data_IF_749586475265
#
_entry.id   IF_749586475265
#
_cell.length_a   1.000
_cell.length_b   1.000
_cell.length_c   1.000
_cell.angle_alpha   90.00
_cell.angle_beta   90.00
_cell.angle_gamma   90.00
#
_symmetry.space_group_name_H-M   'P 1'
#
loop_
_entity.id
_entity.type
_entity.pdbx_description
1 polymer ?
#
# COMPACT_ATOMS: atom_id res chain seq x y z
N UNK A 1 9.10 -21.05 5.29
CA UNK A 1 9.53 -20.95 4.00
C UNK A 1 10.11 -19.06 4.39
N UNK A 2 10.94 -18.65 3.49
CA UNK A 2 11.88 -17.25 3.50
C UNK A 2 12.33 -16.61 2.86
N UNK A 3 12.65 -15.60 2.24
CA UNK A 3 12.74 -15.09 1.37
C UNK A 3 14.46 -14.77 1.39
N UNK A 4 15.59 -15.44 0.80
CA UNK A 4 17.27 -15.19 1.39
C UNK A 4 17.68 -14.18 0.69
N UNK A 5 17.57 -14.09 -0.75
CA UNK A 5 17.67 -12.74 -1.72
C UNK A 5 17.09 -12.51 -2.70
N UNK A 6 17.26 -11.40 -2.83
CA UNK A 6 16.46 -10.52 -3.99
C UNK A 6 17.30 -10.16 -5.09
N UNK A 7 17.10 -10.03 -6.64
CA UNK A 7 17.56 -9.59 -7.58
C UNK A 7 16.52 -8.87 -8.39
N UNK A 8 16.89 -7.41 -9.19
CA UNK A 8 15.43 -6.72 -9.43
C UNK A 8 16.43 -6.05 -10.78
N UNK A 9 15.46 -6.27 -11.82
CA UNK A 9 16.54 -6.43 -13.01
C UNK A 9 16.06 -4.35 -13.38
N UNK A 10 16.77 -3.72 -14.60
CA UNK A 10 16.35 -2.24 -14.81
C UNK A 10 15.07 -2.57 -15.20
N UNK A 11 14.68 -2.66 -15.83
CA UNK A 11 12.92 -3.35 -16.12
C UNK A 11 11.64 -3.54 -14.93
N UNK A 12 12.25 -3.55 -14.18
CA UNK A 12 11.43 -3.95 -12.78
C UNK A 12 11.21 -4.85 -12.34
N UNK A 13 11.68 -6.22 -13.03
CA UNK A 13 11.02 -7.78 -12.83
C UNK A 13 12.30 -8.19 -11.34
N UNK A 14 11.47 -8.99 -10.54
CA UNK A 14 12.22 -9.12 -9.82
C UNK A 14 12.44 -10.98 -9.18
N UNK A 15 13.85 -11.15 -9.30
CA UNK A 15 13.59 -12.49 -8.95
C UNK A 15 14.23 -13.06 -7.27
N UNK A 16 13.81 -13.69 -7.08
CA UNK A 16 13.84 -14.20 -5.98
C UNK A 16 14.32 -15.50 -5.12
N UNK A 17 15.48 -15.70 -4.48
CA UNK A 17 16.33 -16.77 -3.61
C UNK A 17 15.34 -17.07 -2.14
N UNK A 18 14.20 -18.34 -2.46
CA UNK A 18 13.49 -18.39 -1.43
C UNK A 18 14.02 -20.20 -0.73
N UNK A 19 13.87 -20.15 0.64
CA UNK A 19 14.61 -21.47 1.59
C UNK A 19 13.60 -21.45 2.17
N UNK A 20 13.28 -23.21 1.76
CA UNK A 20 12.23 -23.91 2.27
C UNK A 20 12.82 -25.04 3.47
N UNK A 21 12.77 -24.87 4.92
CA UNK A 21 13.28 -25.81 5.43
C UNK A 21 11.76 -27.02 6.08
N UNK A 22 12.07 -27.99 6.19
CA UNK A 22 10.90 -28.90 6.10
C UNK A 22 11.54 -30.40 6.77
N UNK A 23 11.33 -30.74 7.94
CA UNK A 23 11.63 -32.11 8.38
C UNK A 23 13.78 -32.17 8.55
N UNK A 24 13.92 -30.79 8.91
CA UNK A 24 15.46 -30.67 8.87
C UNK A 24 16.30 -30.92 7.62
N UNK A 25 15.56 -30.84 6.38
CA UNK A 25 15.98 -30.53 4.78
C UNK A 25 15.67 -29.10 4.69
N UNK A 26 16.94 -28.37 4.47
CA UNK A 26 16.64 -27.29 3.44
C UNK A 26 16.87 -27.16 2.00
N UNK A 27 15.44 -26.93 1.33
CA UNK A 27 15.40 -26.91 0.20
C UNK A 27 15.88 -25.07 -0.72
N UNK A 28 16.26 -24.92 -1.54
CA UNK A 28 16.13 -23.86 -2.31
C UNK A 28 15.86 -23.57 -3.92
N UNK A 29 15.20 -22.65 -3.99
CA UNK A 29 14.48 -22.29 -4.96
C UNK A 29 14.59 -20.83 -5.73
N UNK A 30 14.37 -20.67 -6.89
CA UNK A 30 14.49 -19.24 -7.58
C UNK A 30 12.90 -19.00 -8.11
N UNK A 31 12.56 -18.05 -7.83
CA UNK A 31 11.12 -17.48 -8.34
C UNK A 31 11.47 -16.58 -9.02
N UNK A 32 11.24 -16.55 -10.58
CA UNK A 32 11.44 -15.65 -11.77
C UNK A 32 10.05 -14.82 -11.60
N UNK A 33 9.98 -13.34 -11.77
CA UNK A 33 8.47 -12.79 -12.04
C UNK A 33 8.08 -12.52 -13.68
N UNK A 34 9.21 -12.24 -14.20
CA UNK A 34 8.93 -12.24 -15.77
C UNK A 34 8.64 -13.25 -16.40
N UNK A 35 8.97 -14.80 -15.85
CA UNK A 35 8.37 -15.71 -16.73
C UNK A 35 7.50 -16.58 -15.83
N UNK A 36 7.51 -16.11 -14.25
CA UNK A 36 6.52 -16.85 -13.67
C UNK A 36 7.12 -18.36 -13.30
N UNK A 37 8.14 -18.95 -13.13
CA UNK A 37 8.71 -19.86 -13.46
C UNK A 37 9.62 -20.35 -11.42
N UNK A 38 9.02 -21.15 -11.52
CA UNK A 38 10.19 -21.82 -10.03
C UNK A 38 11.11 -22.96 -10.55
N UNK A 39 12.53 -22.45 -10.02
CA UNK A 39 13.33 -23.51 -10.16
C UNK A 39 13.92 -24.01 -8.72
N UNK A 40 14.45 -25.28 -8.75
CA UNK A 40 15.42 -25.63 -7.49
C UNK A 40 16.72 -25.19 -8.01
N UNK A 41 17.26 -24.80 -6.85
CA UNK A 41 18.82 -24.03 -6.87
C UNK A 41 19.58 -24.84 -6.30
N UNK A 42 20.83 -25.44 -6.07
CA UNK A 42 21.71 -26.25 -5.65
C UNK A 42 22.18 -25.21 -4.56
N UNK A 43 22.78 -25.59 -3.20
CA UNK A 43 23.26 -24.91 -2.29
C UNK A 43 24.47 -24.48 -2.62
N UNK A 44 25.68 -24.39 -3.25
CA UNK A 44 26.95 -24.03 -4.32
C UNK A 44 26.64 -23.24 -4.92
N UNK A 45 25.56 -23.06 -5.80
CA UNK A 45 25.08 -22.67 -6.67
C UNK A 45 24.08 -21.08 -5.96
N UNK A 46 23.75 -21.41 -5.38
CA UNK A 46 23.07 -20.06 -4.42
C UNK A 46 24.02 -19.26 -3.63
N UNK A 47 24.67 -20.08 -3.31
CA UNK A 47 26.40 -19.16 -2.44
C UNK A 47 27.10 -18.47 -3.52
N UNK A 48 27.28 -18.84 -4.89
CA UNK A 48 27.85 -18.42 -5.17
C UNK A 48 27.21 -16.98 -6.09
N UNK A 49 25.97 -17.02 -6.35
CA UNK A 49 24.96 -15.83 -6.54
C UNK A 49 24.88 -14.46 -5.85
N UNK A 50 25.46 -15.03 -4.32
CA UNK A 50 25.72 -13.84 -3.56
C UNK A 50 26.70 -13.33 -3.73
N UNK A 51 27.62 -14.03 -3.76
CA UNK A 51 29.08 -14.11 -4.08
C UNK A 51 29.53 -12.98 -5.21
N UNK A 52 28.87 -13.24 -6.20
CA UNK A 52 28.85 -12.88 -7.70
C UNK A 52 28.10 -11.45 -7.60
N UNK A 53 27.29 -10.99 -6.38
CA UNK A 53 26.86 -10.41 -6.19
C UNK A 53 25.07 -9.95 -7.70
N UNK A 54 24.66 -11.51 -7.52
CA UNK A 54 23.55 -11.10 -8.53
C UNK A 54 22.32 -11.25 -7.38
N UNK A 55 22.06 -11.63 -6.35
CA UNK A 55 21.21 -11.22 -5.51
C UNK A 55 21.84 -10.84 -4.25
N UNK A 56 21.14 -9.63 -4.33
CA UNK A 56 21.06 -9.08 -2.77
C UNK A 56 20.70 -10.19 -1.56
N UNK A 57 21.26 -9.69 -0.35
CA UNK A 57 20.90 -10.86 1.20
C UNK A 57 19.37 -9.76 1.24
N UNK A 58 18.69 -10.40 1.69
CA UNK A 58 17.13 -10.36 2.32
C UNK A 58 16.89 -11.21 3.09
N UNK A 59 16.28 -10.93 4.37
CA UNK A 59 15.45 -12.12 4.93
C UNK A 59 13.87 -11.40 5.70
N UNK A 60 13.31 -11.81 4.55
CA UNK A 60 11.72 -11.22 4.28
C UNK A 60 11.07 -12.61 4.90
N UNK A 61 10.11 -12.80 5.81
CA UNK A 61 9.14 -14.09 5.57
C UNK A 61 8.36 -14.09 4.48
N UNK A 62 8.61 -15.02 3.80
CA UNK A 62 7.88 -15.37 2.21
C UNK A 62 6.63 -15.20 2.41
N UNK A 63 5.78 -15.32 3.17
CA UNK A 63 4.14 -15.04 3.83
C UNK A 63 3.98 -13.24 3.74
N UNK A 64 5.41 -12.38 3.99
CA UNK A 64 5.22 -11.06 3.60
C UNK A 64 5.36 -10.57 1.80
N UNK A 65 4.88 -11.68 0.66
CA UNK A 65 5.24 -11.24 -0.66
C UNK A 65 4.33 -12.29 -1.17
N UNK A 66 3.24 -11.62 -1.53
CA UNK A 66 2.21 -12.15 -1.87
C UNK A 66 2.50 -12.41 -3.54
N UNK A 67 2.63 -13.74 -3.92
CA UNK A 67 3.11 -14.22 -5.37
C UNK A 67 1.92 -13.77 -6.40
N UNK A 68 1.57 -14.06 -7.40
CA UNK A 68 0.89 -13.46 -8.18
C UNK A 68 0.01 -14.40 -8.43
N UNK A 69 -0.27 -15.65 -8.32
CA UNK A 69 -1.13 -16.80 -8.28
C UNK A 69 -1.63 -16.83 -6.69
N UNK A 70 -0.81 -16.03 -5.74
CA UNK A 70 -1.74 -15.63 -4.50
C UNK A 70 -2.29 -14.19 -4.48
N UNK A 71 -2.00 -13.65 -5.07
CA UNK A 71 -2.65 -12.22 -5.53
C UNK A 71 -4.49 -12.45 -6.04
N UNK A 72 -4.03 -13.73 -7.50
CA UNK A 72 -5.26 -13.99 -7.99
C UNK A 72 -5.91 -14.90 -7.14
N UNK A 73 -5.32 -15.59 -6.17
CA UNK A 73 -6.32 -15.87 -5.18
C UNK A 73 -7.32 -15.15 -4.42
N UNK A 74 -6.49 -14.62 -3.70
CA UNK A 74 -6.63 -13.47 -2.72
C UNK A 74 -7.95 -12.71 -3.92
N UNK A 75 -7.44 -12.24 -4.98
CA UNK A 75 -8.49 -11.16 -6.11
C UNK A 75 -9.52 -12.24 -6.30
N UNK A 76 -9.77 -13.57 -5.95
CA UNK A 76 -10.75 -14.35 -5.86
C UNK A 76 -11.82 -14.14 -4.55
N UNK A 77 -10.61 -14.20 -3.61
CA UNK A 77 -11.53 -13.94 -1.88
C UNK A 77 -12.10 -12.77 -1.39
N UNK A 78 -11.66 -11.37 -2.64
CA UNK A 78 -12.36 -10.24 -2.49
C UNK A 78 -13.13 -10.12 -3.57
N UNK A 79 -12.91 -11.31 -4.83
CA UNK A 79 -13.58 -11.30 -5.91
C UNK A 79 -15.67 -11.48 -5.03
N UNK A 80 -15.96 -10.44 -4.99
CA UNK A 80 -17.41 -10.12 -4.66
C UNK A 80 -18.31 -11.17 -4.35
N UNK A 81 -18.25 -12.43 -3.38
CA UNK A 81 -19.47 -12.77 -2.71
C UNK A 81 -20.28 -11.73 -1.95
N UNK A 82 -19.99 -10.39 -1.63
CA UNK A 82 -20.42 -9.23 -1.59
C UNK A 82 -21.77 -9.45 -2.56
N UNK A 83 -23.03 -10.48 -2.47
CA UNK A 83 -24.16 -10.09 -1.85
C UNK A 83 -24.77 -8.45 -2.79
N UNK A 84 -24.58 -7.93 -3.67
CA UNK A 84 -24.78 -6.61 -4.15
C UNK A 84 -25.20 -6.00 -3.17
N UNK A 85 -24.82 -4.84 -2.49
CA UNK A 85 -25.36 -3.94 -2.05
C UNK A 85 -25.72 -3.21 -3.29
N UNK A 86 -26.98 -2.83 -3.15
CA UNK A 86 -27.67 -2.66 -4.52
C UNK A 86 -27.69 -1.13 -4.53
N UNK A 87 -25.81 -0.56 -4.28
CA UNK A 87 -26.03 1.22 -4.89
C UNK A 87 -25.91 1.05 -6.01
N UNK A 88 -26.73 1.58 -6.66
CA UNK A 88 -26.88 2.11 -7.78
C UNK A 88 -25.78 2.68 -8.02
N UNK A 89 -24.95 2.65 -9.40
CA UNK A 89 -23.65 3.49 -9.21
C UNK A 89 -23.88 4.89 -9.67
N UNK A 90 -23.47 5.51 -9.41
CA UNK A 90 -24.05 7.12 -9.33
C UNK A 90 -22.95 8.11 -10.39
N UNK A 91 -23.24 7.65 -11.45
CA UNK A 91 -22.76 8.71 -12.50
C UNK A 91 -22.13 10.30 -12.17
N UNK A 92 -20.24 10.07 -12.28
CA UNK A 92 -20.39 11.59 -11.56
C UNK A 92 -19.36 12.86 -12.84
N UNK A 93 -20.09 13.95 -13.40
CA UNK A 93 -18.60 14.45 -14.32
C UNK A 93 -18.57 15.40 -13.72
N UNK A 94 -16.82 15.42 -13.25
CA UNK A 94 -16.26 17.00 -12.89
C UNK A 94 -15.89 17.69 -14.35
N UNK A 95 -16.29 18.97 -14.50
CA UNK A 95 -15.69 19.67 -15.06
C UNK A 95 -15.01 20.84 -15.11
N UNK A 96 -14.87 21.98 -15.93
CA UNK A 96 -14.19 23.00 -16.02
C UNK A 96 -12.77 23.25 -14.64
N UNK A 97 -12.29 21.96 -14.45
CA UNK A 97 -11.12 21.55 -13.75
C UNK A 97 -9.52 21.86 -13.82
N UNK A 98 -8.76 21.48 -13.60
CA UNK A 98 -7.26 21.00 -13.88
C UNK A 98 -7.16 19.77 -13.52
N UNK A 99 -6.77 18.77 -14.11
CA UNK A 99 -7.26 17.37 -13.79
C UNK A 99 -6.32 16.91 -13.97
N UNK A 100 -4.82 16.43 -13.12
CA UNK A 100 -3.60 16.01 -13.51
C UNK A 100 -3.83 14.62 -14.33
N UNK A 101 -3.17 14.26 -15.51
CA UNK A 101 -2.64 13.11 -16.24
C UNK A 101 -1.39 12.74 -16.62
N UNK A 102 -1.18 11.46 -16.79
CA UNK A 102 0.51 11.29 -17.66
C UNK A 102 0.11 12.51 -18.60
N UNK A 103 1.33 13.32 -18.86
CA UNK A 103 1.57 14.31 -19.63
C UNK A 103 1.16 15.51 -19.76
N UNK A 104 0.35 15.87 -19.02
CA UNK A 104 -0.43 17.13 -18.90
C UNK A 104 -1.77 16.90 -18.20
N UNK A 105 -2.83 18.23 -18.52
CA UNK A 105 -4.02 18.34 -17.87
C UNK A 105 -4.93 18.31 -18.66
N UNK A 106 -6.10 17.60 -18.39
CA UNK A 106 -7.54 17.52 -18.97
C UNK A 106 -8.24 18.66 -17.84
N UNK A 107 -9.98 18.89 -18.74
CA UNK A 107 -10.14 19.88 -17.85
C UNK A 107 -11.85 19.22 -17.47
N UNK A 108 -11.80 18.01 -17.80
CA UNK A 108 -12.86 16.89 -17.81
C UNK A 108 -12.71 15.92 -17.20
N UNK A 109 -13.70 15.03 -16.21
CA UNK A 109 -13.59 13.72 -16.25
C UNK A 109 -15.08 13.33 -16.28
N UNK A 110 -15.42 11.51 -16.22
CA UNK A 110 -16.52 11.18 -15.93
C UNK A 110 -16.34 10.02 -15.37
N UNK A 111 -17.06 9.42 -14.35
CA UNK A 111 -16.96 8.59 -13.25
C UNK A 111 -17.96 8.16 -13.08
N UNK A 112 -17.87 6.39 -12.78
CA UNK A 112 -18.61 5.59 -12.65
C UNK A 112 -18.63 4.47 -11.50
N UNK A 113 -19.22 4.99 -10.17
CA UNK A 113 -18.73 4.64 -9.33
C UNK A 113 -17.00 4.53 -9.26
N UNK A 114 -16.43 3.14 -8.85
CA UNK A 114 -15.15 2.90 -8.91
C UNK A 114 -14.37 3.14 -10.39
N UNK A 115 -14.88 3.14 -11.51
CA UNK A 115 -14.61 3.67 -12.72
C UNK A 115 -14.02 4.78 -13.18
N UNK A 116 -13.27 5.12 -13.83
CA UNK A 116 -12.75 6.41 -15.00
C UNK A 116 -13.68 5.94 -16.16
N UNK A 117 -14.63 6.94 -16.55
CA UNK A 117 -15.09 6.03 -17.94
C UNK A 117 -14.57 6.85 -18.99
N UNK A 118 -13.80 8.42 -18.73
CA UNK A 118 -13.62 9.37 -19.54
C UNK A 118 -12.91 10.00 -19.20
N UNK A 119 -11.77 10.63 -19.84
CA UNK A 119 -11.16 11.53 -19.33
C UNK A 119 -10.87 12.88 -20.85
N UNK A 120 -10.77 14.24 -20.58
CA UNK A 120 -10.74 14.70 -21.54
C UNK A 120 -11.09 16.53 -21.11
N UNK A 121 -11.56 16.96 -22.93
CA UNK A 121 -12.04 18.37 -22.20
C UNK A 121 -13.62 18.36 -21.74
N UNK A 122 -14.03 19.39 -20.82
CA UNK A 122 -14.92 19.54 -20.26
C UNK A 122 -16.45 19.69 -21.18
N UNK A 123 -16.09 19.88 -22.62
CA UNK A 123 -17.09 19.57 -23.82
C UNK A 123 -17.19 18.11 -23.70
N UNK A 124 -16.53 17.79 -23.96
CA UNK A 124 -16.67 15.97 -24.43
C UNK A 124 -16.89 15.50 -23.32
N UNK A 125 -16.21 14.91 -21.96
CA UNK A 125 -17.22 14.66 -20.86
C UNK A 125 -18.42 14.95 -20.73
N UNK A 126 -18.72 15.78 -20.75
CA UNK A 126 -20.24 16.67 -20.81
C UNK A 126 -21.09 16.53 -21.72
N UNK A 127 -20.94 16.05 -22.90
CA UNK A 127 -21.42 15.74 -23.94
C UNK A 127 -21.95 13.78 -23.36
N UNK A 128 -20.60 13.06 -23.22
CA UNK A 128 -20.87 11.80 -22.95
C UNK A 128 -21.82 10.87 -22.08
N UNK A 129 -22.31 12.00 -21.16
CA UNK A 129 -22.19 11.73 -19.74
C UNK A 129 -23.77 12.41 -19.00
N UNK A 130 -24.84 11.62 -20.12
CA UNK A 130 -26.24 12.38 -19.99
C UNK A 130 -27.26 12.41 -18.32
N UNK A 131 -27.71 11.24 -17.55
CA UNK A 131 -28.57 11.75 -16.45
C UNK A 131 -26.93 11.84 -15.14
N UNK A 132 -26.10 11.94 -15.63
CA UNK A 132 -24.29 12.29 -14.46
C UNK A 132 -25.07 13.25 -13.93
N UNK A 133 -24.29 13.44 -12.05
CA UNK A 133 -24.12 14.15 -11.63
C UNK A 133 -23.25 15.13 -12.24
N UNK A 134 -23.14 16.42 -12.19
CA UNK A 134 -22.66 17.29 -12.65
C UNK A 134 -22.05 18.73 -11.50
N UNK A 135 -20.14 18.38 -11.46
CA UNK A 135 -19.77 19.17 -10.54
C UNK A 135 -19.00 20.01 -11.20
N UNK A 136 -18.97 21.55 -11.25
CA UNK A 136 -18.19 22.27 -11.65
C UNK A 136 -17.25 22.68 -10.64
N UNK A 137 -16.03 22.75 -11.32
CA UNK A 137 -15.13 22.47 -10.03
C UNK A 137 -13.95 24.18 -10.04
N UNK A 138 -14.37 24.71 -10.86
CA UNK A 138 -14.30 26.26 -11.09
C UNK A 138 -12.72 26.33 -11.02
N UNK A 139 -12.16 26.15 -11.82
CA UNK A 139 -10.82 25.97 -12.04
C UNK A 139 -9.64 25.25 -11.58
N UNK A 140 -10.21 24.67 -10.01
CA UNK A 140 -9.52 23.57 -8.93
C UNK A 140 -8.94 22.52 -9.66
N UNK A 141 -7.39 22.20 -8.82
CA UNK A 141 -7.01 21.23 -9.24
C UNK A 141 -7.21 19.51 -8.83
N UNK A 142 -7.19 18.75 -9.68
CA UNK A 142 -7.78 17.22 -9.57
C UNK A 142 -6.17 16.39 -9.29
N UNK A 143 -6.19 15.79 -8.67
CA UNK A 143 -4.93 14.90 -8.52
C UNK A 143 -5.55 13.45 -8.42
N UNK A 144 -4.77 12.36 -8.71
CA UNK A 144 -5.04 11.26 -8.42
C UNK A 144 -4.33 10.93 -6.77
N UNK A 145 -5.44 9.92 -6.64
CA UNK A 145 -5.09 9.68 -4.86
C UNK A 145 -3.75 8.99 -4.69
N UNK A 146 -3.46 9.52 -3.68
CA UNK A 146 -1.91 9.31 -3.15
C UNK A 146 -2.32 7.81 -2.68
N UNK A 147 -0.95 7.55 -3.32
CA UNK A 147 -0.78 5.79 -2.75
C UNK A 147 0.65 5.58 -2.55
N UNK A 148 0.59 5.16 -0.94
CA UNK A 148 1.44 5.04 -0.61
C UNK A 148 2.51 3.46 -0.36
N UNK A 149 3.23 3.25 -1.12
CA UNK A 149 3.57 1.71 -1.27
C UNK A 149 4.53 1.14 -0.27
N UNK A 150 4.68 1.73 0.57
CA UNK A 150 5.68 1.37 1.72
C UNK A 150 4.85 1.35 3.13
N UNK A 151 4.22 1.85 3.69
CA UNK A 151 3.63 1.95 4.70
C UNK A 151 3.40 0.90 6.16
N UNK A 152 4.18 0.60 7.17
CA UNK A 152 3.85 0.10 8.82
C UNK A 152 2.37 0.71 9.41
N UNK A 153 1.20 0.17 8.11
CA UNK A 153 -0.04 0.70 8.87
C UNK A 153 -0.79 0.68 9.66
N UNK A 154 -0.49 -0.29 10.52
CA UNK A 154 -0.86 -1.48 11.90
C UNK A 154 0.36 -0.15 12.81
N UNK A 155 1.42 -0.32 13.13
CA UNK A 155 2.35 0.54 13.77
C UNK A 155 2.04 2.02 13.83
N UNK A 156 1.50 2.32 12.59
CA UNK A 156 0.84 3.65 12.49
C UNK A 156 -0.66 4.44 13.43
N UNK A 157 -0.91 3.41 13.01
CA UNK A 157 -2.47 3.35 13.79
C UNK A 157 -2.04 3.14 15.00
N UNK A 158 -1.60 2.20 15.63
CA UNK A 158 -1.20 1.88 17.10
C UNK A 158 -0.66 3.16 17.39
N UNK A 159 0.35 3.92 16.96
CA UNK A 159 1.08 5.31 17.71
C UNK A 159 -0.07 6.58 17.64
N UNK A 160 -1.26 6.43 16.77
CA UNK A 160 -2.09 7.42 16.99
C UNK A 160 -2.95 7.40 18.54
N UNK A 161 -2.94 6.24 19.07
CA UNK A 161 -3.44 6.00 20.49
C UNK A 161 -2.20 5.92 21.71
N UNK A 162 -0.83 6.53 21.25
CA UNK A 162 -0.22 6.71 21.87
C UNK A 162 -0.15 8.37 22.68
N UNK A 163 0.51 8.48 23.86
CA UNK A 163 0.76 9.34 24.09
C UNK A 163 2.13 10.45 23.24
N UNK A 164 1.68 11.90 23.01
CA UNK A 164 2.84 12.39 22.22
C UNK A 164 3.53 13.15 22.83
N UNK A 165 4.68 12.56 23.34
CA UNK A 165 5.54 13.84 23.99
C UNK A 165 6.25 14.09 23.01
N UNK A 166 6.69 14.04 21.73
CA UNK A 166 7.56 14.58 20.74
C UNK A 166 7.72 16.11 20.58
N UNK A 167 9.00 17.08 21.12
CA UNK A 167 9.32 18.29 21.13
C UNK A 167 8.76 18.78 22.81
N UNK A 168 8.56 18.49 23.73
CA UNK A 168 8.70 18.30 25.36
C UNK A 168 10.04 18.88 26.01
N UNK A 169 10.12 20.25 26.04
CA UNK A 169 11.46 20.82 26.82
C UNK A 169 11.72 20.70 28.02
N UNK A 170 10.75 20.02 29.07
CA UNK A 170 10.63 19.74 30.32
C UNK A 170 10.09 18.83 30.87
N UNK A 171 10.32 18.38 32.08
CA UNK A 171 9.30 17.21 32.70
C UNK A 171 7.90 17.93 33.04
N UNK A 172 8.08 19.26 33.21
CA UNK A 172 6.67 19.80 33.11
C UNK A 172 5.81 19.50 32.33
N UNK A 173 6.13 19.79 31.38
CA UNK A 173 5.50 19.50 29.58
C UNK A 173 5.24 18.41 29.76
N UNK A 174 5.78 17.10 29.67
CA UNK A 174 5.63 16.15 29.48
C UNK A 174 4.64 15.34 30.32
N UNK A 175 4.83 16.30 32.15
CA UNK A 175 3.44 15.89 32.67
C UNK A 175 1.99 16.54 32.67
N UNK A 176 2.26 17.55 31.69
CA UNK A 176 0.84 18.19 31.37
C UNK A 176 0.47 17.69 30.08
N UNK A 177 0.85 17.18 29.29
CA UNK A 177 0.36 16.50 27.93
C UNK A 177 0.48 14.68 28.66
N UNK A 178 0.89 14.24 29.50
CA UNK A 178 0.62 13.01 30.25
C UNK A 178 -0.79 13.40 31.18
N UNK A 179 -1.18 14.13 31.24
CA UNK A 179 -2.56 14.81 32.39
C UNK A 179 -3.85 14.83 30.64
N UNK A 180 -3.23 15.43 29.99
CA UNK A 180 -4.15 15.69 28.78
C UNK A 180 -4.35 14.28 28.17
N UNK A 181 -3.61 13.81 28.13
CA UNK A 181 -3.47 12.17 27.48
C UNK A 181 -4.46 11.58 28.29
N UNK A 182 -4.21 11.24 29.67
CA UNK A 182 -5.14 10.64 30.30
C UNK A 182 -6.54 11.12 30.68
N UNK A 183 -6.64 12.09 30.27
CA UNK A 183 -8.34 12.71 30.77
C UNK A 183 -9.11 12.39 29.26
N UNK A 184 -8.45 12.27 28.09
CA UNK A 184 -8.87 12.18 26.62
C UNK A 184 -9.12 10.95 26.52
N UNK A 185 -8.52 10.01 26.95
CA UNK A 185 -8.61 8.33 26.58
C UNK A 185 -9.46 7.46 27.77
N UNK A 186 -9.16 8.05 29.10
CA UNK A 186 -9.76 7.86 30.28
C UNK A 186 -9.28 6.01 30.68
N UNK A 187 -8.68 5.60 30.36
CA UNK A 187 -8.54 4.33 30.81
C UNK A 187 -8.64 3.88 32.18
N UNK A 188 -8.88 2.80 32.11
CA UNK A 188 -9.26 1.47 33.15
C UNK A 188 -8.42 1.21 34.38
N UNK A 189 -8.63 0.86 35.22
CA UNK A 189 -7.74 0.53 36.36
C UNK A 189 -7.07 -0.66 35.81
N UNK A 190 -5.81 -0.39 35.62
CA UNK A 190 -4.87 -1.80 35.49
C UNK A 190 -4.42 -1.78 33.89
N UNK A 191 -5.33 -1.41 33.17
CA UNK A 191 -4.85 -0.79 31.57
C UNK A 191 -3.75 -0.05 31.40
N UNK A 192 -2.80 -0.40 30.61
CA UNK A 192 -1.25 -0.37 30.25
C UNK A 192 -1.66 1.15 29.17
N UNK A 193 -0.90 2.20 29.69
CA UNK A 193 -0.57 3.29 28.65
C UNK A 193 0.70 3.48 28.23
N UNK A 194 0.48 3.49 26.95
CA UNK A 194 1.77 3.47 26.08
C UNK A 194 2.06 5.33 25.69
N UNK A 195 3.38 5.55 25.25
CA UNK A 195 3.41 6.95 24.60
C UNK A 195 5.27 6.86 23.99
N UNK A 196 4.96 8.20 23.64
CA UNK A 196 6.20 8.13 21.96
C UNK A 196 6.61 9.42 22.61
N UNK A 197 7.67 9.30 21.57
CA UNK A 197 8.08 10.99 21.30
C UNK A 197 9.34 11.60 22.61
N UNK A 198 9.63 11.13 23.78
CA UNK A 198 10.43 11.92 24.48
C UNK A 198 11.80 11.98 24.47
N UNK A 199 12.62 12.71 24.58
CA UNK A 199 13.89 13.20 24.53
C UNK A 199 14.12 12.42 23.10
N UNK A 200 13.28 12.73 21.95
CA UNK A 200 13.83 12.06 20.43
C UNK A 200 14.27 13.49 19.41
#
# INVERSE_FOLDING_TARGET
MRISGIFEDEEGNARYLIERESGGAKTRMIYDEENGRMDSVGPEEARRMFEDGEFEPCSLPASEMFFPDELERLASFFAPEYGGCGMKTKKIVLYNGKIAVPGGFASGIAVDGQTILSVGSSEDVLADCGAAEKIDLGGRLVLPGFNDGHMHFLAYALSLEQGDFTGSSSLAEVRSRFRSFLDRTKPEKGEWIVGRGWNH
#
